data_IF_975343336036
#
_entry.id   IF_975343336036
#
_cell.length_a   1.000
_cell.length_b   1.000
_cell.length_c   1.000
_cell.angle_alpha   90.00
_cell.angle_beta   90.00
_cell.angle_gamma   90.00
#
_symmetry.space_group_name_H-M   'P 1'
#
loop_
_entity.id
_entity.type
_entity.pdbx_description
1 polymer ?
#
# COMPACT_ATOMS: atom_id res chain seq x y z
N UNK A 1 54.27 -10.77 27.20
CA UNK A 1 53.66 -11.82 26.16
C UNK A 1 51.90 -11.73 26.16
N UNK A 2 51.75 -11.55 27.48
CA UNK A 2 50.69 -11.62 27.96
C UNK A 2 49.50 -10.59 27.90
N UNK A 3 50.81 -9.10 27.41
CA UNK A 3 49.49 -8.20 26.96
C UNK A 3 48.96 -8.29 25.96
N UNK A 4 49.77 -8.86 24.81
CA UNK A 4 49.37 -8.69 23.87
C UNK A 4 47.63 -9.99 23.25
N UNK A 5 47.70 -11.28 24.37
CA UNK A 5 46.73 -11.64 24.36
C UNK A 5 45.18 -11.33 25.28
N UNK A 6 45.34 -10.30 25.79
CA UNK A 6 43.95 -9.81 26.07
C UNK A 6 43.90 -8.49 25.44
N UNK A 7 44.56 -8.27 24.59
CA UNK A 7 43.86 -7.54 23.29
C UNK A 7 43.18 -8.04 22.52
N UNK A 8 43.53 -9.42 22.05
CA UNK A 8 42.73 -10.57 21.27
C UNK A 8 41.45 -10.66 21.72
N UNK A 9 41.38 -10.84 22.82
CA UNK A 9 40.69 -11.38 23.24
C UNK A 9 38.99 -10.20 23.64
N UNK A 10 39.53 -9.22 24.02
CA UNK A 10 38.72 -7.71 23.78
C UNK A 10 38.20 -7.73 22.36
N UNK A 11 39.32 -7.46 21.02
CA UNK A 11 38.49 -7.23 19.74
C UNK A 11 37.91 -8.49 19.65
N UNK A 12 37.93 -9.87 19.99
CA UNK A 12 36.83 -10.93 19.82
C UNK A 12 35.03 -10.79 20.44
N UNK A 13 35.80 -10.27 21.27
CA UNK A 13 34.63 -10.21 21.91
C UNK A 13 33.86 -8.77 21.63
N UNK A 14 34.42 -7.94 21.24
CA UNK A 14 33.28 -6.62 20.42
C UNK A 14 33.29 -6.92 19.35
N UNK A 15 33.88 -7.77 18.68
CA UNK A 15 33.42 -8.71 17.13
C UNK A 15 32.08 -9.22 17.81
N UNK A 16 32.13 -10.14 18.45
CA UNK A 16 31.26 -10.93 18.64
C UNK A 16 30.00 -10.14 18.97
N UNK A 17 29.66 -9.02 19.87
CA UNK A 17 29.08 -8.29 20.56
C UNK A 17 28.31 -7.44 19.10
N UNK A 18 29.11 -6.92 18.41
CA UNK A 18 28.55 -6.01 17.06
C UNK A 18 27.88 -7.34 16.09
N UNK A 19 28.27 -8.75 15.98
CA UNK A 19 27.82 -9.24 15.14
C UNK A 19 26.22 -9.54 15.31
N UNK A 20 26.47 -9.98 17.05
CA UNK A 20 25.00 -10.15 17.69
C UNK A 20 24.00 -9.10 17.65
N UNK A 21 23.87 -7.67 17.73
CA UNK A 21 23.76 -6.88 17.43
C UNK A 21 23.14 -6.59 16.43
N UNK A 22 23.90 -6.74 15.09
CA UNK A 22 23.74 -6.90 13.95
C UNK A 22 22.54 -7.88 13.77
N UNK A 23 22.47 -8.96 14.02
CA UNK A 23 21.51 -10.44 14.22
C UNK A 23 20.08 -9.67 14.86
N UNK A 24 20.70 -8.98 15.78
CA UNK A 24 19.49 -8.37 16.63
C UNK A 24 18.60 -7.63 16.03
N UNK A 25 19.46 -6.21 15.26
CA UNK A 25 18.81 -5.08 14.65
C UNK A 25 17.66 -5.75 13.45
N UNK A 26 18.63 -6.92 12.59
CA UNK A 26 18.27 -7.92 11.44
C UNK A 26 16.81 -8.62 11.83
N UNK A 27 17.07 -9.21 13.18
CA UNK A 27 15.58 -10.25 13.73
C UNK A 27 14.50 -8.99 14.04
N UNK A 28 15.05 -7.73 14.55
CA UNK A 28 13.55 -6.82 14.90
C UNK A 28 12.64 -6.54 13.81
N UNK A 29 13.65 -6.52 12.77
CA UNK A 29 13.09 -6.23 10.92
C UNK A 29 12.51 -7.16 10.22
N UNK A 30 12.60 -8.41 10.64
CA UNK A 30 11.93 -9.30 10.37
C UNK A 30 10.42 -9.38 10.57
N UNK A 31 9.62 -9.26 9.55
CA UNK A 31 8.26 -9.21 9.41
C UNK A 31 7.67 -10.13 10.33
N UNK A 32 7.42 -9.95 10.87
CA UNK A 32 6.24 -10.99 11.78
C UNK A 32 4.90 -10.80 11.69
N UNK A 33 4.35 -10.62 10.31
CA UNK A 33 3.24 -10.84 9.65
C UNK A 33 2.94 -12.76 9.25
N UNK A 34 2.78 -13.71 9.70
CA UNK A 34 2.86 -14.84 9.06
C UNK A 34 2.03 -15.03 7.67
N UNK A 35 1.01 -13.77 7.13
CA UNK A 35 0.35 -14.05 5.79
C UNK A 35 1.01 -13.93 5.03
N UNK A 36 1.71 -14.01 3.41
CA UNK A 36 1.54 -13.59 2.69
C UNK A 36 0.41 -12.36 2.05
N UNK A 37 1.08 -11.91 1.00
CA UNK A 37 -0.06 -10.77 0.80
C UNK A 37 -1.59 -11.51 -0.28
N UNK A 38 -1.50 -12.96 -0.51
CA UNK A 38 -2.06 -13.58 -1.15
C UNK A 38 -3.00 -13.79 -0.14
N UNK A 39 -2.48 -14.70 0.88
CA UNK A 39 -3.40 -15.22 1.89
C UNK A 39 -3.92 -13.99 2.72
N UNK A 40 -3.81 -13.01 3.05
CA UNK A 40 -4.19 -11.78 3.30
C UNK A 40 -5.34 -11.46 2.28
N UNK A 41 -5.37 -10.73 1.39
CA UNK A 41 -6.36 -10.89 0.55
C UNK A 41 -7.92 -11.98 0.68
N UNK A 42 -6.73 -13.43 0.59
CA UNK A 42 -7.93 -14.67 0.69
C UNK A 42 -8.45 -14.60 2.05
N UNK A 43 -8.24 -14.31 2.94
CA UNK A 43 -8.41 -14.32 4.73
C UNK A 43 -9.79 -13.31 4.71
N UNK A 44 -9.76 -12.41 3.47
CA UNK A 44 -10.74 -10.81 3.77
C UNK A 44 -12.02 -10.95 2.92
N UNK A 45 -11.46 -11.90 1.95
CA UNK A 45 -12.49 -12.13 0.98
C UNK A 45 -12.60 -11.05 -0.20
N UNK A 46 -11.63 -10.33 -0.77
CA UNK A 46 -11.27 -9.01 -1.40
C UNK A 46 -11.16 -9.71 -2.78
N UNK A 47 -11.86 -9.40 -3.69
CA UNK A 47 -11.93 -9.67 -5.27
C UNK A 47 -11.21 -9.11 -6.64
N UNK A 48 -10.85 -8.25 -5.53
CA UNK A 48 -9.83 -6.72 -6.58
C UNK A 48 -8.52 -7.11 -6.27
N UNK A 49 -7.80 -5.98 -7.30
CA UNK A 49 -6.28 -6.69 -6.93
C UNK A 49 -5.43 -6.07 -5.95
N UNK A 50 -4.38 -6.43 -5.55
CA UNK A 50 -3.79 -6.39 -4.69
C UNK A 50 -2.19 -6.70 -5.10
N UNK A 51 -1.62 -5.81 -4.50
CA UNK A 51 0.10 -5.87 -5.15
C UNK A 51 1.03 -5.56 -3.93
N UNK A 52 1.91 -5.72 -3.86
CA UNK A 52 3.13 -5.39 -3.16
C UNK A 52 4.31 -4.38 -3.91
N UNK A 53 4.29 -3.14 -3.68
CA UNK A 53 4.94 -1.91 -4.29
C UNK A 53 5.26 -1.43 -3.47
N UNK A 54 6.38 -0.98 -2.54
CA UNK A 54 6.67 0.31 -1.39
C UNK A 54 7.28 1.42 -2.64
N UNK A 55 7.52 0.91 -3.50
CA UNK A 55 8.01 2.37 -4.50
C UNK A 55 7.14 3.04 -4.94
N UNK A 56 5.63 2.38 -5.42
CA UNK A 56 4.37 3.12 -5.90
C UNK A 56 4.17 4.38 -4.62
N UNK A 57 4.45 3.54 -3.22
CA UNK A 57 4.06 4.52 -2.18
C UNK A 57 4.55 5.57 -1.68
N UNK A 58 6.13 5.41 -2.32
CA UNK A 58 6.93 6.45 -2.37
C UNK A 58 6.35 7.91 -3.31
N UNK A 59 6.52 6.87 -4.63
CA UNK A 59 5.86 8.13 -5.27
C UNK A 59 4.54 8.58 -4.99
N UNK A 60 3.56 8.17 -4.22
CA UNK A 60 2.45 8.87 -4.10
C UNK A 60 3.04 9.74 -2.26
N UNK A 61 4.58 9.37 -2.26
CA UNK A 61 4.38 10.06 -0.76
C UNK A 61 3.70 10.12 0.48
N UNK A 62 2.96 8.61 0.11
CA UNK A 62 2.57 7.91 1.42
C UNK A 62 3.22 7.50 2.97
N UNK A 63 2.75 8.55 3.90
CA UNK A 63 3.49 8.77 5.10
C UNK A 63 2.73 8.15 6.13
N UNK A 64 1.41 7.77 5.82
CA UNK A 64 0.34 6.91 6.57
C UNK A 64 -0.58 6.15 6.00
N UNK A 65 -0.31 5.16 6.70
CA UNK A 65 -1.77 4.12 6.12
C UNK A 65 -2.94 3.87 6.98
N UNK A 66 -4.35 3.47 6.83
CA UNK A 66 -4.30 3.48 5.21
C UNK A 66 -4.07 4.74 4.72
N UNK A 67 -4.13 4.66 3.28
CA UNK A 67 -4.34 6.00 2.42
C UNK A 67 -4.90 5.71 1.31
N UNK A 68 -6.08 6.22 0.84
CA UNK A 68 -7.03 6.38 0.02
C UNK A 68 -6.59 7.26 -0.75
N UNK A 69 -6.44 7.28 -2.23
CA UNK A 69 -6.05 8.07 -3.52
C UNK A 69 -7.24 7.52 -4.38
N UNK A 70 -8.24 8.76 -5.02
CA UNK A 70 -9.20 8.75 -6.30
C UNK A 70 -8.84 9.33 -6.89
N UNK A 71 -8.86 8.78 -8.76
CA UNK A 71 -8.12 9.31 -9.55
C UNK A 71 -9.40 9.06 -10.24
N UNK A 72 -9.51 10.22 -11.23
CA UNK A 72 -10.72 10.37 -12.06
C UNK A 72 -10.37 10.02 -13.79
N UNK A 73 -11.35 9.60 -14.40
CA UNK A 73 -11.23 9.01 -15.53
C UNK A 73 -10.22 9.62 -16.48
N UNK A 74 -9.17 10.49 -16.42
CA UNK A 74 -7.81 11.88 -16.89
C UNK A 74 -6.66 11.08 -16.33
N UNK A 75 -7.14 10.40 -15.06
CA UNK A 75 -5.59 10.18 -13.91
C UNK A 75 -5.34 11.15 -13.22
N UNK A 76 -6.07 11.83 -13.00
CA UNK A 76 -5.61 13.06 -11.77
C UNK A 76 -6.03 12.84 -10.76
N UNK A 77 -5.31 13.15 -9.94
CA UNK A 77 -5.56 12.45 -8.29
C UNK A 77 -6.74 13.91 -8.03
N UNK A 78 -7.84 13.73 -7.47
CA UNK A 78 -9.13 14.24 -7.16
C UNK A 78 -9.80 14.12 -5.67
N UNK A 79 -8.98 12.89 -5.49
CA UNK A 79 -8.93 13.01 -3.38
C UNK A 79 -8.09 12.29 -2.94
N UNK A 80 -7.55 12.52 -1.66
CA UNK A 80 -6.91 12.33 -0.75
C UNK A 80 -7.21 12.18 0.47
N UNK A 81 -7.19 10.68 1.14
CA UNK A 81 -7.61 10.74 2.57
C UNK A 81 -6.82 10.00 3.68
N UNK A 82 -6.03 10.31 4.22
CA UNK A 82 -5.08 9.33 5.09
C UNK A 82 -5.76 8.94 6.47
N UNK A 83 -5.42 8.04 6.69
CA UNK A 83 -6.87 6.96 7.98
C UNK A 83 -7.55 6.28 7.07
N UNK A 84 -8.69 5.97 8.01
CA UNK A 84 -10.11 5.34 7.92
C UNK A 84 -11.05 6.41 7.55
N UNK A 85 -11.48 5.78 6.36
CA UNK A 85 -12.93 6.42 5.72
C UNK A 85 -13.97 5.56 5.33
N UNK A 86 -14.67 5.87 5.40
CA UNK A 86 -16.43 5.23 5.29
C UNK A 86 -16.55 5.15 3.35
N UNK A 87 -17.40 3.84 3.34
CA UNK A 87 -17.77 3.51 2.15
C UNK A 87 -18.68 4.40 1.91
N UNK A 88 -19.48 5.48 2.51
CA UNK A 88 -20.48 6.17 1.94
C UNK A 88 -19.55 7.52 1.30
N UNK A 89 -18.89 7.99 2.01
CA UNK A 89 -17.92 9.62 1.63
C UNK A 89 -17.17 8.98 0.14
N UNK A 90 -16.56 7.36 0.56
CA UNK A 90 -15.62 7.06 -1.16
C UNK A 90 -16.89 6.78 -2.37
N UNK A 91 -18.34 5.97 -2.15
CA UNK A 91 -18.87 6.35 -3.14
C UNK A 91 -19.49 7.79 -3.77
N UNK A 92 -19.82 8.49 -2.33
CA UNK A 92 -20.29 9.88 -2.92
C UNK A 92 -18.98 10.70 -3.76
N UNK A 93 -17.85 10.80 -3.73
CA UNK A 93 -16.82 10.89 -4.27
C UNK A 93 -16.36 10.24 -5.76
N UNK A 94 -16.71 9.15 -5.87
CA UNK A 94 -16.57 8.13 -7.06
C UNK A 94 -18.01 8.51 -7.83
N UNK A 95 -18.68 8.81 -7.48
CA UNK A 95 -20.05 9.19 -7.99
C UNK A 95 -20.17 10.34 -8.68
N UNK A 96 -19.79 11.32 -7.85
CA UNK A 96 -19.53 12.74 -8.95
C UNK A 96 -18.63 12.37 -10.16
N UNK A 97 -16.99 12.14 -9.62
CA UNK A 97 -15.98 11.43 -10.48
C UNK A 97 -16.66 10.53 -11.80
N UNK A 98 -17.88 10.17 -11.85
CA UNK A 98 -18.30 9.36 -13.05
C UNK A 98 -19.67 10.19 -13.23
N UNK A 99 -20.09 10.99 -13.46
CA UNK A 99 -20.80 11.90 -13.64
C UNK A 99 -20.15 12.87 -14.44
N UNK A 100 -18.78 13.34 -14.60
CA UNK A 100 -18.02 14.14 -15.30
C UNK A 100 -18.07 15.71 -14.67
N UNK A 101 -18.62 15.76 -13.78
CA UNK A 101 -18.73 17.00 -13.15
C UNK A 101 -17.53 17.48 -12.91
N UNK A 102 -16.97 18.47 -13.00
CA UNK A 102 -15.68 19.23 -12.86
C UNK A 102 -15.41 19.64 -11.25
N UNK A 103 -15.20 19.13 -10.72
CA UNK A 103 -14.78 19.49 -9.13
C UNK A 103 -13.93 20.62 -8.87
N UNK A 104 -14.54 21.87 -8.71
CA UNK A 104 -13.94 23.17 -8.87
C UNK A 104 -13.43 23.43 -7.36
N UNK A 105 -12.44 22.62 -7.26
CA UNK A 105 -11.37 22.54 -5.69
C UNK A 105 -10.18 21.81 -6.40
N UNK A 106 -8.97 22.31 -5.48
CA UNK A 106 -7.79 21.57 -5.53
C UNK A 106 -7.35 20.56 -5.64
N UNK A 107 -6.70 19.97 -6.86
CA UNK A 107 -6.42 18.22 -6.84
C UNK A 107 -5.83 18.41 -8.10
N UNK A 108 -5.00 19.56 -9.01
CA UNK A 108 -4.33 19.37 -10.44
C UNK A 108 -3.30 18.22 -10.99
N UNK A 109 -2.86 17.56 -10.16
CA UNK A 109 -1.40 16.85 -10.45
C UNK A 109 -1.72 15.55 -11.06
N UNK A 110 -1.56 14.87 -12.19
CA UNK A 110 -1.22 13.55 -12.69
C UNK A 110 -0.90 12.76 -11.68
N UNK A 111 -1.38 11.71 -11.42
CA UNK A 111 -1.12 10.34 -10.68
C UNK A 111 0.40 10.32 -11.44
N UNK A 112 1.32 9.89 -10.33
CA UNK A 112 2.29 8.88 -11.08
C UNK A 112 2.20 7.75 -11.37
N UNK A 113 2.80 7.38 -12.81
CA UNK A 113 2.16 6.30 -13.37
C UNK A 113 3.20 5.13 -13.16
N UNK A 114 2.57 4.08 -13.23
CA UNK A 114 3.64 2.73 -12.46
C UNK A 114 2.35 1.18 -13.51
N UNK A 115 3.47 0.47 -13.11
CA UNK A 115 2.94 -0.78 -13.84
C UNK A 115 4.05 -2.09 -12.74
N UNK A 116 3.08 -2.71 -12.14
CA UNK A 116 3.01 -3.24 -10.96
C UNK A 116 3.02 -5.16 -11.01
N UNK A 117 3.19 -5.88 -10.46
CA UNK A 117 2.28 -7.38 -10.76
C UNK A 117 1.92 -7.78 -9.69
N UNK A 118 0.31 -7.61 -9.98
CA UNK A 118 -0.45 -8.07 -8.65
C UNK A 118 0.00 -9.58 -7.86
N UNK A 119 -1.01 -10.04 -6.93
CA UNK A 119 -0.75 -11.38 -6.12
C UNK A 119 -0.91 -12.30 -7.13
N UNK A 120 -1.65 -12.21 -8.22
CA UNK A 120 -2.42 -13.57 -9.25
C UNK A 120 -0.76 -13.47 -10.44
N UNK A 121 0.22 -12.69 -10.52
CA UNK A 121 1.08 -12.66 -11.44
C UNK A 121 0.73 -11.48 -12.73
N UNK A 122 -0.89 -11.16 -12.47
CA UNK A 122 -0.81 -10.31 -13.61
C UNK A 122 -0.13 -8.96 -13.26
N UNK A 123 -0.15 -8.61 -14.69
CA UNK A 123 0.56 -7.06 -14.53
C UNK A 123 -1.05 -6.07 -14.37
N UNK A 124 -0.52 -4.90 -13.86
CA UNK A 124 -1.66 -3.80 -13.45
C UNK A 124 -0.73 -2.84 -13.95
N UNK A 125 -1.02 -1.75 -15.43
CA UNK A 125 -0.42 -0.71 -15.59
C UNK A 125 -1.59 0.02 -15.91
N UNK A 126 -1.50 1.10 -14.69
CA UNK A 126 -2.33 2.77 -14.24
C UNK A 126 -2.84 3.06 -15.63
N UNK A 127 -1.74 3.48 -16.54
CA UNK A 127 -2.52 3.80 -17.65
C UNK A 127 -3.29 3.29 -18.68
N UNK A 128 -3.39 2.04 -18.45
CA UNK A 128 -4.21 1.18 -19.18
C UNK A 128 -5.60 0.92 -18.41
N UNK A 129 -6.13 2.34 -17.49
CA UNK A 129 -7.21 1.99 -17.31
C UNK A 129 -7.51 3.88 -17.31
N UNK A 130 -7.27 5.10 -17.85
CA UNK A 130 -7.58 5.67 -18.43
C UNK A 130 -8.73 5.53 -19.16
N UNK A 131 -9.95 6.62 -19.15
CA UNK A 131 -11.50 5.88 -19.21
C UNK A 131 -12.44 5.72 -18.08
N UNK A 132 -11.57 4.98 -16.93
CA UNK A 132 -12.14 4.72 -15.70
C UNK A 132 -12.08 5.18 -14.36
N UNK A 133 -12.64 5.72 -13.27
CA UNK A 133 -12.12 5.94 -12.06
C UNK A 133 -11.42 4.94 -11.04
N UNK A 134 -10.28 5.02 -10.58
CA UNK A 134 -9.12 4.16 -10.11
C UNK A 134 -9.35 4.86 -8.49
N UNK A 135 -9.35 3.62 -7.80
CA UNK A 135 -9.65 3.83 -6.25
C UNK A 135 -7.87 2.87 -5.68
N UNK A 136 -6.91 4.01 -5.34
CA UNK A 136 -5.77 3.19 -4.93
C UNK A 136 -5.55 3.16 -3.73
N UNK A 137 -5.54 1.78 -2.53
CA UNK A 137 -5.76 1.89 -1.39
C UNK A 137 -4.12 1.40 -0.99
N UNK A 138 -3.43 2.59 -0.24
CA UNK A 138 -2.23 2.11 0.12
C UNK A 138 -2.76 1.75 1.86
N UNK A 139 -1.08 0.48 2.09
CA UNK A 139 -1.83 -0.35 3.03
C UNK A 139 -0.64 -1.05 3.84
N UNK A 140 -0.73 -1.78 4.56
CA UNK A 140 0.07 -3.09 5.12
C UNK A 140 -0.69 -4.12 5.83
N UNK A 141 -0.17 -5.23 5.54
CA UNK A 141 -1.00 -6.72 6.17
C UNK A 141 -1.10 -6.79 7.70
N UNK A 142 -0.41 -6.33 8.17
CA UNK A 142 -0.21 -6.19 10.17
C UNK A 142 -0.61 -4.99 10.57
N UNK A 143 -1.34 -4.03 9.30
CA UNK A 143 -2.09 -2.40 9.70
C UNK A 143 -3.50 -3.01 10.23
N UNK A 144 -3.84 -2.85 11.23
CA UNK A 144 -5.34 -3.14 11.93
C UNK A 144 -6.11 -1.71 10.94
N UNK A 145 -5.86 -0.77 10.85
CA UNK A 145 -7.13 -0.16 10.18
C UNK A 145 -7.18 -0.20 8.94
N UNK A 146 -6.35 -0.89 8.19
CA UNK A 146 -6.41 -1.69 6.93
C UNK A 146 -7.33 -2.36 6.77
N UNK A 147 -7.12 -3.58 7.73
CA UNK A 147 -8.42 -4.27 8.12
C UNK A 147 -9.93 -3.70 8.00
N UNK A 148 -10.16 -2.63 8.73
CA UNK A 148 -11.30 -2.12 8.62
C UNK A 148 -11.78 -1.50 7.49
N UNK A 149 -10.41 -0.35 6.61
CA UNK A 149 -10.71 0.18 5.56
C UNK A 149 -11.26 -1.01 4.16
N UNK A 150 -10.93 -2.01 4.36
CA UNK A 150 -10.88 -3.42 3.63
C UNK A 150 -12.33 -3.72 3.93
N UNK A 151 -13.03 -3.39 4.63
CA UNK A 151 -14.17 -4.22 4.87
C UNK A 151 -15.33 -2.79 4.09
N UNK A 152 -14.70 -1.48 4.50
CA UNK A 152 -15.35 -0.36 3.34
C UNK A 152 -15.51 0.04 2.01
N UNK A 153 -14.22 -0.81 1.85
CA UNK A 153 -13.89 -1.49 0.32
C UNK A 153 -14.59 -2.16 -0.65
N UNK A 154 -14.90 -3.44 0.74
CA UNK A 154 -15.95 -4.15 -0.16
C UNK A 154 -17.44 -3.65 -0.61
N UNK A 155 -18.20 -3.03 0.60
CA UNK A 155 -19.21 -2.26 0.01
C UNK A 155 -18.73 -1.03 -1.16
N UNK A 156 -17.46 -0.91 -1.32
CA UNK A 156 -16.90 0.22 -2.41
C UNK A 156 -17.36 -0.42 -3.82
N UNK A 157 -16.68 -1.31 -4.17
CA UNK A 157 -16.61 -2.23 -4.50
C UNK A 157 -17.75 -3.34 -5.39
N UNK A 158 -18.72 -3.68 -4.30
CA UNK A 158 -20.13 -4.35 -4.76
C UNK A 158 -20.66 -2.94 -5.44
N UNK A 159 -21.30 -1.64 -4.82
CA UNK A 159 -21.66 -0.80 -5.29
C UNK A 159 -21.23 -0.43 -6.43
N UNK A 160 -20.11 -0.22 -7.08
CA UNK A 160 -19.83 -0.05 -8.34
C UNK A 160 -19.99 -1.58 -9.28
N UNK A 161 -20.01 -2.05 -9.08
CA UNK A 161 -20.15 -3.55 -9.95
C UNK A 161 -20.58 -3.25 -11.44
N UNK A 162 -20.47 -3.60 -12.29
CA UNK A 162 -20.47 -3.02 -13.58
C UNK A 162 -20.04 -1.48 -14.16
N UNK A 163 -19.60 -0.64 -13.19
CA UNK A 163 -19.03 0.62 -13.80
C UNK A 163 -17.83 0.48 -13.71
N UNK A 164 -17.35 1.76 -14.49
CA UNK A 164 -16.34 1.58 -14.55
C UNK A 164 -15.33 2.17 -13.52
N UNK A 165 -14.96 1.48 -12.80
CA UNK A 165 -14.67 1.98 -11.39
C UNK A 165 -13.33 0.35 -11.18
N UNK A 166 -12.01 0.89 -10.68
CA UNK A 166 -10.90 0.04 -10.68
C UNK A 166 -10.55 0.37 -9.19
N UNK A 167 -10.33 -0.67 -8.32
CA UNK A 167 -9.72 -0.80 -6.98
C UNK A 167 -8.27 -1.34 -6.81
N UNK A 168 -7.88 -1.18 -6.30
CA UNK A 168 -6.21 -1.33 -6.31
C UNK A 168 -5.74 -0.83 -4.77
N UNK A 169 -5.46 -2.66 -3.95
CA UNK A 169 -4.41 -2.49 -2.89
C UNK A 169 -2.87 -2.49 -2.77
N UNK A 170 -1.97 -1.34 -2.36
CA UNK A 170 -0.96 -1.52 -2.54
C UNK A 170 -0.26 -1.70 -0.78
N UNK A 171 0.18 -2.96 -1.07
CA UNK A 171 1.13 -3.07 0.32
C UNK A 171 2.51 -1.88 -0.03
N UNK A 172 2.91 -1.40 0.98
CA UNK A 172 3.99 -0.48 1.12
C UNK A 172 4.93 -1.38 1.94
N UNK A 173 4.88 -2.27 2.37
CA UNK A 173 5.45 -3.18 3.20
C UNK A 173 6.67 -3.74 2.01
N UNK A 174 8.42 -3.45 3.18
CA UNK A 174 8.86 -3.82 2.51
C UNK A 174 9.15 -5.39 1.90
N UNK A 175 9.48 -5.44 0.59
CA UNK A 175 10.19 -6.98 0.21
C UNK A 175 11.10 -8.12 1.14
#
# INVERSE_FOLDING_TARGET
MALRINVILIILTIIALSTLILIWTNLLHANNNPYTLREYKDSLGASWIFTQAPEVGLNYSVKVIPTIVILDQQGRVRFRHEGLVDSSTLIDEIRVLLSGEQVNGEGFEYASVFTVRDVDGKLFNLEEHRGSVVLLNFMATWCTYCKSQIEELKKVYEYFEGSPVVVISISIEPE
#
